data_IF_514389864625
#
_entry.id   IF_514389864625
#
_cell.length_a   1.000
_cell.length_b   1.000
_cell.length_c   1.000
_cell.angle_alpha   90.00
_cell.angle_beta   90.00
_cell.angle_gamma   90.00
#
_symmetry.space_group_name_H-M   'P 1'
#
loop_
_entity.id
_entity.type
_entity.pdbx_description
1 polymer ?
#
# COMPACT_ATOMS: atom_id res chain seq x y z
N UNK A 1 -7.48 6.23 12.93
CA UNK A 1 -7.38 5.61 11.49
C UNK A 1 -7.01 4.59 11.26
N UNK A 2 -7.01 3.36 10.58
CA UNK A 2 -6.64 2.16 10.07
C UNK A 2 -5.97 2.14 8.59
N UNK A 3 -4.73 2.68 8.17
CA UNK A 3 -4.64 2.13 6.90
C UNK A 3 -3.63 1.08 6.18
N UNK A 4 -4.27 0.72 5.42
CA UNK A 4 -3.66 -0.69 4.67
C UNK A 4 -3.14 -0.27 3.37
N UNK A 5 -2.13 -0.58 3.25
CA UNK A 5 -0.90 -0.28 1.95
C UNK A 5 -0.50 -0.93 1.21
N UNK A 6 -1.22 -1.09 0.50
CA UNK A 6 -1.00 -2.35 -1.13
C UNK A 6 0.25 -2.31 -2.03
N UNK A 7 1.47 -3.20 -2.39
CA UNK A 7 2.48 -2.87 -2.96
C UNK A 7 2.11 -2.94 -4.35
N UNK A 8 0.81 -3.53 -4.76
CA UNK A 8 0.15 -3.79 -6.15
C UNK A 8 -1.13 -2.54 -6.57
N UNK A 9 -0.58 -2.03 -7.42
CA UNK A 9 -1.90 -1.42 -8.12
C UNK A 9 -3.08 -1.86 -8.21
N UNK A 10 -3.03 -3.03 -8.32
CA UNK A 10 -3.98 -3.76 -8.66
C UNK A 10 -5.83 -3.77 -7.97
N UNK A 11 -6.82 -3.28 -8.61
CA UNK A 11 -8.03 -3.35 -8.48
C UNK A 11 -8.16 -4.81 -7.75
N UNK A 12 -7.24 -5.87 -7.46
CA UNK A 12 -7.66 -7.48 -7.11
C UNK A 12 -6.89 -7.61 -5.47
N UNK A 13 -6.74 -6.18 -5.07
CA UNK A 13 -6.10 -6.12 -3.61
C UNK A 13 -7.17 -7.17 -2.51
N UNK A 14 -7.86 -8.05 -2.39
CA UNK A 14 -8.69 -8.67 -1.93
C UNK A 14 -8.65 -8.93 -0.46
N UNK A 15 -7.55 -9.16 0.01
CA UNK A 15 -7.08 -9.26 1.08
C UNK A 15 -7.03 -7.53 1.94
N UNK A 16 -6.58 -6.76 1.43
CA UNK A 16 -6.83 -5.40 1.99
C UNK A 16 -8.04 -4.71 2.11
N UNK A 17 -8.88 -4.92 0.67
CA UNK A 17 -10.17 -4.72 0.71
C UNK A 17 -11.07 -5.29 1.91
N UNK A 18 -11.12 -6.93 1.60
CA UNK A 18 -11.93 -7.53 2.63
C UNK A 18 -11.49 -6.92 3.98
N UNK A 19 -10.46 -7.12 4.52
CA UNK A 19 -10.41 -6.72 6.24
C UNK A 19 -10.66 -5.24 6.38
N UNK A 20 -10.51 -3.86 4.98
CA UNK A 20 -11.16 -2.97 5.50
C UNK A 20 -12.54 -2.75 5.27
N UNK A 21 -13.33 -4.15 4.88
CA UNK A 21 -14.94 -3.75 4.58
C UNK A 21 -15.29 -4.94 6.16
N UNK A 22 -14.50 -5.37 6.47
CA UNK A 22 -14.79 -6.21 7.45
C UNK A 22 -14.78 -5.17 8.89
N UNK A 23 -13.21 -4.03 9.02
CA UNK A 23 -13.26 -3.50 9.93
C UNK A 23 -13.95 -2.41 9.84
N UNK A 24 -14.79 -1.73 9.14
CA UNK A 24 -15.75 -0.65 8.63
C UNK A 24 -17.14 -1.31 8.89
N UNK A 25 -17.07 -2.60 8.48
CA UNK A 25 -18.54 -3.36 9.45
C UNK A 25 -18.65 -3.08 11.12
N UNK A 26 -17.75 -2.91 11.61
CA UNK A 26 -17.28 -3.10 13.22
C UNK A 26 -17.55 -1.47 13.45
N UNK A 27 -17.28 -0.60 12.71
CA UNK A 27 -17.43 0.45 13.15
C UNK A 27 -15.65 1.21 13.11
N UNK A 28 -15.08 0.66 12.74
CA UNK A 28 -13.78 1.47 12.74
C UNK A 28 -13.42 1.52 11.41
N UNK A 29 -12.77 3.40 11.00
CA UNK A 29 -12.57 3.81 9.93
C UNK A 29 -11.07 3.61 9.29
N UNK A 30 -11.57 3.06 7.65
CA UNK A 30 -10.01 2.69 7.28
C UNK A 30 -10.02 3.02 5.84
N UNK A 31 -8.53 3.36 5.60
CA UNK A 31 -8.00 3.88 4.71
C UNK A 31 -7.24 2.68 3.85
N UNK A 32 -7.35 3.02 2.31
CA UNK A 32 -6.35 2.38 1.65
C UNK A 32 -5.80 2.55 0.85
N UNK A 33 -4.25 2.51 0.39
CA UNK A 33 -3.29 3.25 -0.73
C UNK A 33 -2.97 2.29 -1.26
N UNK A 34 -3.24 2.22 -2.68
CA UNK A 34 -2.10 1.89 -3.52
C UNK A 34 -0.98 2.49 -3.93
N UNK A 35 0.09 1.16 -3.84
CA UNK A 35 1.00 2.21 -4.65
C UNK A 35 0.95 1.57 -5.87
N UNK A 36 1.73 2.50 -6.96
CA UNK A 36 2.14 2.26 -7.92
C UNK A 36 2.69 0.67 -8.17
N UNK A 37 2.98 0.21 -9.00
CA UNK A 37 3.77 -0.93 -9.46
C UNK A 37 5.07 -0.50 -10.44
N UNK A 38 6.06 -0.20 -9.77
CA UNK A 38 6.85 0.30 -10.19
C UNK A 38 8.19 -0.60 -11.20
N UNK A 39 7.78 -1.76 -11.29
CA UNK A 39 8.50 -3.12 -11.58
C UNK A 39 7.63 -3.32 -12.94
N UNK A 40 6.63 -2.99 -13.15
CA UNK A 40 5.92 -3.24 -14.30
C UNK A 40 5.35 -1.77 -15.27
N UNK A 41 6.13 -0.66 -14.83
CA UNK A 41 5.94 0.78 -15.53
C UNK A 41 7.46 1.29 -15.95
N UNK A 42 8.66 0.72 -15.23
CA UNK A 42 9.90 0.85 -15.65
C UNK A 42 10.75 0.02 -15.68
N UNK A 43 11.29 -0.68 -17.17
CA UNK A 43 13.15 -1.12 -17.04
C UNK A 43 14.26 -1.17 -16.33
N UNK A 44 13.87 0.07 -15.98
CA UNK A 44 15.21 0.87 -14.64
C UNK A 44 14.78 0.80 -13.48
N UNK A 45 15.19 -0.47 -12.68
CA UNK A 45 15.42 -0.71 -11.11
C UNK A 45 16.33 0.63 -10.87
N UNK A 46 15.73 1.61 -10.14
CA UNK A 46 16.62 2.60 -9.38
C UNK A 46 17.70 1.42 -8.59
N UNK A 47 19.13 2.05 -8.64
CA UNK A 47 20.24 1.50 -7.88
C UNK A 47 20.42 0.73 -6.25
N UNK A 48 19.13 1.56 -5.97
CA UNK A 48 19.42 1.40 -4.35
C UNK A 48 18.59 0.60 -3.97
N UNK A 49 17.79 -0.01 -4.41
CA UNK A 49 16.42 -1.24 -4.32
C UNK A 49 15.43 -0.28 -3.67
N UNK A 50 15.03 0.70 -3.73
CA UNK A 50 13.78 1.61 -3.16
C UNK A 50 13.52 2.25 -4.40
N UNK A 51 11.80 1.71 -5.21
CA UNK A 51 11.30 1.78 -5.96
C UNK A 51 10.56 2.95 -6.48
N UNK A 52 10.47 3.77 -5.16
CA UNK A 52 10.06 5.02 -4.88
C UNK A 52 10.62 6.43 -4.93
N UNK A 53 10.32 7.39 -5.68
CA UNK A 53 11.10 8.53 -5.19
C UNK A 53 10.36 9.31 -3.74
N UNK A 54 11.24 9.72 -3.32
CA UNK A 54 11.33 10.61 -1.81
C UNK A 54 9.60 11.97 -1.95
N UNK A 55 9.16 11.96 -3.32
CA UNK A 55 8.11 12.51 -3.32
C UNK A 55 7.12 11.89 -2.81
N UNK A 56 6.65 10.75 -3.31
CA UNK A 56 5.77 9.83 -3.43
C UNK A 56 5.83 9.31 -1.60
N UNK A 57 7.37 8.90 -1.10
CA UNK A 57 7.17 8.78 0.05
C UNK A 57 6.57 9.65 1.06
N UNK A 58 7.04 11.19 0.73
CA UNK A 58 6.21 11.78 1.32
C UNK A 58 4.90 11.85 1.72
N UNK A 59 4.52 11.90 0.67
CA UNK A 59 2.95 11.76 0.37
C UNK A 59 2.20 10.59 1.13
N UNK A 60 2.86 9.18 1.21
CA UNK A 60 2.26 8.04 1.59
C UNK A 60 2.65 8.63 3.14
N UNK A 61 3.80 8.87 3.60
CA UNK A 61 4.09 9.40 4.83
C UNK A 61 2.87 10.65 5.62
N UNK A 62 2.45 11.69 5.00
CA UNK A 62 1.75 12.07 4.79
C UNK A 62 0.21 11.50 5.08
N UNK A 63 0.07 10.86 4.24
CA UNK A 63 -1.46 10.55 4.23
C UNK A 63 -1.52 9.23 5.47
N UNK A 64 -0.69 9.28 6.34
CA UNK A 64 -0.19 7.90 7.36
C UNK A 64 -0.57 8.94 8.43
N UNK A 65 -0.01 9.84 8.60
CA UNK A 65 -0.07 10.98 10.02
C UNK A 65 -1.05 10.44 10.92
N UNK A 66 -2.31 10.25 10.91
CA UNK A 66 -3.38 10.21 11.72
C UNK A 66 -3.69 8.69 11.67
N UNK A 67 -2.90 7.60 11.61
CA UNK A 67 -3.13 5.96 11.23
C UNK A 67 -2.89 5.74 12.99
N UNK A 68 -3.28 5.03 13.64
CA UNK A 68 -3.71 4.60 14.64
C UNK A 68 -2.86 2.90 14.35
N UNK A 69 -2.99 2.72 13.02
CA UNK A 69 -2.12 1.40 12.98
C UNK A 69 -2.30 1.64 11.27
N UNK A 70 -0.56 0.96 10.92
CA UNK A 70 -0.67 1.05 9.24
C UNK A 70 -0.24 -0.76 9.16
N UNK A 71 -1.46 -1.84 8.15
CA UNK A 71 -1.43 -2.39 7.46
C UNK A 71 -0.51 -2.47 6.20
N UNK A 72 0.85 -3.52 5.93
CA UNK A 72 1.43 -3.60 4.49
C UNK A 72 0.78 -5.11 4.52
N UNK A 73 0.32 -5.00 3.13
CA UNK A 73 0.11 -6.21 2.73
C UNK A 73 1.01 -6.50 1.10
N UNK A 74 1.68 -7.80 1.50
CA UNK A 74 2.77 -8.10 0.68
C UNK A 74 2.07 -9.48 -0.32
N UNK A 75 1.65 -9.41 -1.20
CA UNK A 75 1.62 -10.57 -1.92
C UNK A 75 2.83 -11.40 -2.73
N UNK A 76 3.17 -13.09 -1.97
CA UNK A 76 4.65 -13.19 -2.07
C UNK A 76 4.91 -14.09 -3.45
N UNK A 77 3.84 -14.49 -3.94
CA UNK A 77 3.71 -15.09 -5.53
C UNK A 77 4.87 -14.65 -6.53
N UNK A 78 5.82 -13.84 -6.05
CA UNK A 78 6.53 -12.90 -6.82
C UNK A 78 7.99 -12.60 -6.07
N UNK A 79 8.70 -13.70 -5.11
CA UNK A 79 9.72 -13.12 -5.09
C UNK A 79 10.49 -13.40 -5.45
N UNK A 80 11.69 -12.89 -6.26
CA UNK A 80 12.36 -13.66 -7.16
C UNK A 80 13.75 -14.61 -6.28
#
# INVERSE_FOLDING_TARGET
MMTFISLTADVTAYSTRILSAYLKSKGFNTRIIFLPDIKFESDESPFDGIPYDKNTMDQVTDLCKDSSLIGISLFTSDFP
#
